data_IF_530302106767
#
_entry.id   IF_530302106767
#
_cell.length_a   1.000
_cell.length_b   1.000
_cell.length_c   1.000
_cell.angle_alpha   90.00
_cell.angle_beta   90.00
_cell.angle_gamma   90.00
#
_symmetry.space_group_name_H-M   'P 1'
#
loop_
_entity.id
_entity.type
_entity.pdbx_description
1 polymer ?
#
# COMPACT_ATOMS: atom_id res chain seq x y z
N UNK A 1 4.73 -10.90 25.63
CA UNK A 1 4.33 -11.19 24.23
C UNK A 1 3.01 -10.97 24.13
N UNK A 2 2.44 -10.31 23.49
CA UNK A 2 1.43 -10.31 23.04
C UNK A 2 0.92 -11.13 21.42
N UNK A 3 0.09 -12.47 21.42
CA UNK A 3 -0.67 -13.30 20.53
C UNK A 3 -1.35 -11.80 19.83
N UNK A 4 -1.55 -12.18 18.45
CA UNK A 4 -2.13 -12.10 17.19
C UNK A 4 -2.37 -13.08 16.42
N UNK A 5 -3.71 -13.23 16.51
CA UNK A 5 -4.81 -14.47 15.81
C UNK A 5 -5.21 -13.98 14.95
N UNK A 6 -5.18 -12.72 13.68
CA UNK A 6 -5.87 -12.49 12.68
C UNK A 6 -4.58 -12.63 11.63
N UNK A 7 -4.73 -13.64 10.17
CA UNK A 7 -4.18 -13.88 9.36
C UNK A 7 -3.06 -12.70 8.98
N UNK A 8 -4.07 -11.31 8.67
CA UNK A 8 -3.10 -10.50 7.92
C UNK A 8 -2.86 -9.44 8.92
N UNK A 9 -1.58 -9.36 9.36
CA UNK A 9 -0.85 -8.10 9.88
C UNK A 9 -0.44 -7.54 9.28
N UNK A 10 -0.70 -5.92 9.36
CA UNK A 10 0.51 -4.85 8.59
C UNK A 10 0.81 -4.21 9.90
N UNK A 11 2.24 -3.88 9.58
CA UNK A 11 3.23 -2.97 9.90
C UNK A 11 3.53 -1.40 9.02
N UNK A 12 3.03 -0.38 9.72
CA UNK A 12 2.82 0.79 8.95
C UNK A 12 2.45 2.06 9.64
N UNK A 13 1.76 2.66 8.51
CA UNK A 13 1.77 3.80 8.74
C UNK A 13 -0.46 3.89 8.63
N UNK A 14 -0.62 4.86 9.68
CA UNK A 14 -1.81 4.86 9.63
C UNK A 14 -1.93 6.36 10.03
N UNK A 15 -2.46 7.55 9.97
CA UNK A 15 -2.67 8.99 10.44
C UNK A 15 -3.76 9.91 9.44
N UNK A 16 -4.08 10.66 10.05
CA UNK A 16 -5.44 11.68 9.02
C UNK A 16 -4.67 12.51 8.34
N UNK A 17 -5.85 12.62 7.19
CA UNK A 17 -5.51 13.13 5.97
C UNK A 17 -6.69 14.00 5.31
N UNK A 18 -6.01 15.81 5.66
CA UNK A 18 -6.82 17.01 5.72
C UNK A 18 -6.90 17.33 4.20
N UNK A 19 -7.75 17.31 3.50
CA UNK A 19 -8.10 17.75 2.53
C UNK A 19 -8.39 19.14 2.17
N UNK A 20 -7.58 20.22 1.78
CA UNK A 20 -8.38 21.96 1.73
C UNK A 20 -8.62 21.82 0.42
N UNK A 21 -10.35 22.59 0.15
CA UNK A 21 -10.47 23.15 -1.62
C UNK A 21 -10.75 24.31 -1.42
N UNK A 22 -9.75 25.22 -2.17
CA UNK A 22 -10.08 26.72 -1.94
C UNK A 22 -11.38 27.26 -2.55
N UNK A 23 -11.83 27.49 -1.96
CA UNK A 23 -13.46 28.38 -2.54
C UNK A 23 -13.27 29.42 -3.82
N UNK A 24 -11.76 30.08 -3.36
CA UNK A 24 -11.53 30.79 -5.01
C UNK A 24 -10.44 30.70 -5.15
N UNK A 25 -9.89 31.79 -6.34
CA UNK A 25 -8.45 31.88 -6.67
C UNK A 25 -7.48 31.83 -5.27
N UNK A 26 -6.31 31.33 -5.04
CA UNK A 26 -5.26 31.45 -3.81
C UNK A 26 -4.63 32.91 -3.73
N UNK A 27 -4.74 33.59 -3.02
CA UNK A 27 -4.19 34.93 -2.24
C UNK A 27 -3.43 34.67 -1.69
N UNK A 28 -2.08 34.99 -2.25
CA UNK A 28 -0.45 34.65 -1.56
C UNK A 28 -0.79 35.74 0.14
N UNK A 29 -0.30 35.29 0.76
CA UNK A 29 -0.05 36.38 1.98
C UNK A 29 -1.55 36.90 2.76
N UNK A 30 -2.41 35.89 2.27
CA UNK A 30 -3.57 36.07 2.82
C UNK A 30 -4.43 35.06 3.61
N UNK A 31 -5.54 35.38 4.19
CA UNK A 31 -6.40 34.20 4.76
C UNK A 31 -7.39 33.76 3.73
N UNK A 32 -7.40 32.79 3.30
CA UNK A 32 -7.95 31.69 1.87
C UNK A 32 -8.70 30.82 2.55
N UNK A 33 -9.86 31.21 2.11
CA UNK A 33 -11.13 30.64 2.84
C UNK A 33 -11.25 28.76 1.75
N UNK A 34 -11.78 27.66 2.57
CA UNK A 34 -11.48 26.71 2.47
C UNK A 34 -12.91 25.76 2.43
N UNK A 35 -12.96 24.48 1.50
CA UNK A 35 -13.81 23.28 1.83
C UNK A 35 -12.70 22.31 2.43
N UNK A 36 -13.18 22.15 3.61
CA UNK A 36 -12.32 20.99 4.15
C UNK A 36 -12.69 19.46 4.52
N UNK A 37 -12.18 18.60 3.52
CA UNK A 37 -12.78 16.98 4.30
C UNK A 37 -11.15 16.37 4.79
N UNK A 38 -11.93 15.04 5.68
CA UNK A 38 -10.88 14.35 6.66
C UNK A 38 -11.10 12.74 6.29
N UNK A 39 -10.32 12.08 6.33
CA UNK A 39 -9.96 10.90 5.92
C UNK A 39 -8.53 10.13 6.60
N UNK A 40 -8.63 8.83 6.73
CA UNK A 40 -7.64 8.38 7.17
C UNK A 40 -6.98 7.66 5.87
N UNK A 41 -5.59 7.77 5.83
CA UNK A 41 -4.54 7.49 5.35
C UNK A 41 -3.63 6.80 5.90
N UNK A 42 -1.81 6.56 5.04
CA UNK A 42 -0.95 5.37 5.18
C UNK A 42 -1.37 4.57 4.29
N UNK A 43 -0.36 3.79 3.73
CA UNK A 43 -0.55 2.59 2.65
C UNK A 43 -0.74 1.52 3.28
N UNK A 44 -0.19 1.02 4.80
CA UNK A 44 -0.60 -0.14 5.71
C UNK A 44 -2.04 0.08 5.76
N UNK A 45 -2.38 1.14 6.45
CA UNK A 45 -3.84 1.26 6.78
C UNK A 45 -5.19 1.14 5.32
N UNK A 46 -4.55 1.73 4.08
CA UNK A 46 -5.24 1.50 3.09
C UNK A 46 -5.45 -0.03 2.62
N UNK A 47 -4.26 -0.50 2.59
CA UNK A 47 -4.10 -2.14 1.59
C UNK A 47 -4.83 -2.63 2.94
N UNK A 48 -5.32 -2.43 4.02
CA UNK A 48 -5.81 -3.23 5.32
C UNK A 48 -7.07 -3.01 5.61
N UNK A 49 -6.95 -1.78 4.89
CA UNK A 49 -9.12 -1.40 5.14
C UNK A 49 -9.59 -2.45 3.72
N UNK A 50 -8.95 -2.79 2.60
CA UNK A 50 -9.72 -3.37 1.51
C UNK A 50 -9.76 -4.86 1.74
N UNK A 51 -8.45 -5.48 2.38
CA UNK A 51 -9.03 -7.05 3.51
C UNK A 51 -9.70 -7.00 4.35
N UNK A 52 -9.53 -5.84 5.06
CA UNK A 52 -10.59 -5.55 6.39
C UNK A 52 -12.29 -5.71 5.98
N UNK A 53 -12.37 -5.56 4.74
CA UNK A 53 -13.97 -5.58 4.05
C UNK A 53 -14.49 -6.87 3.80
N UNK A 54 -13.35 -7.80 3.82
CA UNK A 54 -13.49 -9.80 3.86
C UNK A 54 -12.97 -10.26 5.31
N UNK A 55 -12.17 -10.02 5.55
CA UNK A 55 -11.50 -10.97 7.08
C UNK A 55 -11.26 -9.60 7.69
N UNK A 56 -11.47 -9.68 9.00
CA UNK A 56 -10.78 -9.02 10.45
C UNK A 56 -9.20 -9.11 10.48
N UNK A 57 -8.72 -7.84 10.24
CA UNK A 57 -7.06 -7.86 10.32
C UNK A 57 -6.31 -7.31 11.63
N UNK A 58 -5.02 -7.08 11.55
CA UNK A 58 -4.41 -6.32 12.65
C UNK A 58 -3.08 -5.47 11.99
N UNK A 59 -3.16 -4.45 12.63
CA UNK A 59 -2.36 -3.05 11.87
C UNK A 59 -1.38 -2.64 13.68
N UNK A 60 -0.37 -3.00 13.24
CA UNK A 60 0.58 -2.72 14.46
C UNK A 60 1.65 -1.43 13.34
N UNK A 61 1.04 -0.25 14.72
CA UNK A 61 1.87 0.95 14.18
C UNK A 61 2.40 2.36 15.47
N UNK A 62 2.78 3.21 15.24
CA UNK A 62 2.84 4.14 16.45
C UNK A 62 1.69 4.49 16.89
N UNK A 63 1.39 4.69 18.59
CA UNK A 63 0.28 5.04 19.24
C UNK A 63 -0.66 5.88 18.52
N UNK A 64 -1.90 6.03 18.60
CA UNK A 64 -2.52 6.62 18.06
C UNK A 64 -3.56 7.48 19.04
N UNK A 65 -4.33 8.70 18.73
CA UNK A 65 -5.35 9.20 19.18
C UNK A 65 -6.86 7.85 19.54
N UNK A 66 -7.53 8.05 20.64
CA UNK A 66 -8.82 7.23 20.61
C UNK A 66 -9.63 6.87 19.05
N UNK A 67 -9.50 8.79 18.74
CA UNK A 67 -10.69 8.75 17.34
C UNK A 67 -10.06 7.87 16.21
N UNK A 68 -9.00 7.52 15.99
CA UNK A 68 -8.17 6.74 14.87
C UNK A 68 -8.04 5.73 15.66
N UNK A 69 -8.07 4.92 16.95
CA UNK A 69 -8.32 3.67 17.53
C UNK A 69 -10.14 3.03 16.44
N UNK A 70 -11.25 3.92 17.54
CA UNK A 70 -12.15 3.45 16.73
C UNK A 70 -12.81 3.51 15.75
N UNK A 71 -11.86 4.54 14.69
CA UNK A 71 -12.08 4.36 13.39
C UNK A 71 -11.80 2.88 12.67
N UNK A 72 -10.44 2.73 13.30
CA UNK A 72 -10.09 1.21 12.80
C UNK A 72 -11.01 0.17 13.03
N UNK A 73 -11.22 0.16 14.53
CA UNK A 73 -12.51 -0.73 15.24
C UNK A 73 -13.59 -0.87 14.46
N UNK A 74 -13.96 0.13 14.36
CA UNK A 74 -15.56 0.03 12.82
C UNK A 74 -14.73 -0.54 11.75
N UNK A 75 -13.95 -0.48 11.35
CA UNK A 75 -13.54 -1.13 9.78
C UNK A 75 -12.75 -2.13 10.12
N UNK A 76 -13.25 -3.05 11.24
CA UNK A 76 -12.45 -4.38 11.16
C UNK A 76 -10.46 -4.34 11.30
N UNK A 77 -10.36 -3.73 12.14
CA UNK A 77 -9.07 -3.41 12.33
C UNK A 77 -8.84 -3.32 13.29
N UNK A 78 -7.82 -4.22 13.62
CA UNK A 78 -7.25 -4.34 15.48
C UNK A 78 -5.82 -4.18 15.33
N UNK A 79 -5.88 -2.45 15.95
CA UNK A 79 -4.79 -1.87 16.74
C UNK A 79 -3.85 -2.43 17.50
N UNK A 80 -2.36 -2.56 17.11
CA UNK A 80 -1.99 -2.65 17.93
C UNK A 80 -0.52 -1.31 17.78
N UNK A 81 -0.25 -1.13 19.44
CA UNK A 81 1.26 0.28 19.21
C UNK A 81 2.38 -0.73 19.69
N UNK A 82 3.39 -0.29 19.18
CA UNK A 82 4.65 -0.28 19.58
C UNK A 82 5.06 0.45 20.78
N UNK A 83 4.65 1.62 21.21
CA UNK A 83 4.78 2.96 22.66
C UNK A 83 3.74 2.89 22.72
N UNK A 84 3.91 3.85 24.09
CA UNK A 84 2.82 4.64 24.83
C UNK A 84 2.31 5.83 24.23
N UNK A 85 3.10 6.67 23.90
CA UNK A 85 3.31 8.00 23.70
C UNK A 85 2.16 8.22 22.32
N UNK A 86 1.48 8.90 22.57
CA UNK A 86 0.56 9.61 21.23
C UNK A 86 1.40 10.64 20.55
N UNK A 87 1.39 10.18 19.21
CA UNK A 87 3.08 11.55 18.36
C UNK A 87 1.40 11.63 16.90
N UNK A 88 0.94 13.17 17.07
CA UNK A 88 0.39 13.40 16.24
C UNK A 88 0.42 13.36 15.07
N UNK A 89 -0.05 13.19 13.65
CA UNK A 89 0.85 12.57 12.30
C UNK A 89 -0.47 13.16 11.59
N UNK A 90 0.06 13.55 10.24
CA UNK A 90 -1.22 13.92 9.23
C UNK A 90 -0.27 14.05 8.21
N UNK A 91 -1.38 14.31 6.75
CA UNK A 91 -0.89 14.52 5.03
C UNK A 91 -2.09 15.53 5.05
N UNK A 92 -1.89 16.72 4.80
CA UNK A 92 -2.64 17.97 4.67
C UNK A 92 -1.92 18.31 2.89
N UNK A 93 -3.32 18.48 2.16
CA UNK A 93 -3.12 18.88 0.55
C UNK A 93 -3.96 20.18 0.71
N UNK A 94 -3.88 21.38 0.08
CA UNK A 94 -4.33 22.50 -0.50
C UNK A 94 -4.70 22.34 -1.79
N UNK A 95 -5.84 22.37 -2.16
CA UNK A 95 -6.15 21.97 -3.87
C UNK A 95 -6.73 23.37 -3.93
N UNK A 96 -6.37 23.64 -5.54
CA UNK A 96 -7.44 25.00 -5.70
C UNK A 96 -8.76 24.72 -5.96
N UNK A 97 -9.50 25.35 -6.91
CA UNK A 97 -10.78 25.37 -6.96
C UNK A 97 -11.53 24.35 -8.46
N UNK A 98 -10.08 24.08 -8.81
CA UNK A 98 -9.76 22.89 -10.15
C UNK A 98 -9.94 21.15 -9.12
N UNK A 99 -9.26 21.25 -8.71
CA UNK A 99 -8.77 20.21 -7.33
C UNK A 99 -7.28 19.99 -8.07
N UNK A 100 -6.26 20.81 -8.34
CA UNK A 100 -5.01 20.58 -8.56
C UNK A 100 -4.08 21.07 -7.36
N UNK A 101 -3.61 20.20 -7.31
CA UNK A 101 -2.38 20.18 -5.96
C UNK A 101 -1.73 21.61 -6.20
N UNK A 102 -1.89 22.31 -5.11
CA UNK A 102 -1.27 23.91 -4.70
C UNK A 102 0.24 23.35 -3.67
N UNK A 103 -0.39 22.41 -2.80
CA UNK A 103 0.42 22.11 -1.43
C UNK A 103 0.29 21.08 -1.28
N UNK A 104 1.04 20.32 -0.14
CA UNK A 104 1.16 19.23 0.44
C UNK A 104 2.43 19.23 1.56
N UNK A 105 1.65 19.15 2.76
CA UNK A 105 2.05 18.89 4.09
C UNK A 105 2.28 17.64 4.71
N UNK A 106 3.42 17.59 4.64
CA UNK A 106 3.70 15.80 5.32
C UNK A 106 4.08 15.89 6.83
N UNK A 107 3.44 15.55 7.85
CA UNK A 107 4.15 15.62 9.29
C UNK A 107 3.63 14.06 9.52
N UNK A 108 4.74 13.17 9.25
CA UNK A 108 4.88 11.98 9.32
C UNK A 108 6.25 11.23 10.22
N UNK A 109 7.07 12.44 10.13
CA UNK A 109 8.32 12.29 11.30
C UNK A 109 8.19 11.21 12.25
N UNK A 110 7.54 11.16 13.04
CA UNK A 110 7.20 9.90 14.05
C UNK A 110 7.27 8.64 13.81
N UNK A 111 6.92 8.18 12.26
CA UNK A 111 7.56 6.76 11.76
C UNK A 111 8.83 6.35 12.01
N UNK A 112 9.52 7.46 11.36
CA UNK A 112 10.90 7.18 10.92
C UNK A 112 11.49 7.38 12.91
N UNK A 113 11.35 8.36 13.09
CA UNK A 113 11.65 8.49 14.73
C UNK A 113 11.38 7.27 15.63
N UNK A 114 10.56 6.31 15.14
CA UNK A 114 9.75 5.59 16.36
C UNK A 114 11.34 4.60 16.52
N UNK A 115 11.76 4.56 17.40
CA UNK A 115 13.00 3.61 18.40
C UNK A 115 12.23 2.53 18.99
N UNK A 116 12.20 1.70 18.46
CA UNK A 116 11.58 0.09 19.04
C UNK A 116 12.80 -0.68 20.06
N UNK A 117 12.91 -1.12 21.17
CA UNK A 117 13.68 -1.70 21.65
C UNK A 117 13.56 -3.19 21.84
N UNK A 118 12.49 -3.59 21.79
CA UNK A 118 12.03 -5.10 21.12
C UNK A 118 10.33 -5.07 20.66
N UNK A 119 10.38 -5.75 19.98
CA UNK A 119 8.71 -6.17 19.17
C UNK A 119 8.38 -7.07 19.45
N UNK A 120 7.40 -6.81 20.54
CA UNK A 120 6.94 -7.89 21.67
C UNK A 120 5.63 -8.55 21.11
N UNK A 121 5.35 -8.76 19.96
CA UNK A 121 4.06 -9.50 19.40
C UNK A 121 4.83 -11.25 18.91
N UNK A 122 3.47 -12.34 18.92
CA UNK A 122 4.10 -13.66 18.50
C UNK A 122 3.28 -13.46 17.35
N UNK A 123 3.80 -13.74 16.17
CA UNK A 123 2.90 -14.27 15.19
C UNK A 123 3.74 -15.69 14.52
N UNK A 124 3.12 -16.96 13.62
CA UNK A 124 3.06 -17.48 13.03
C UNK A 124 2.19 -18.23 12.27
N UNK A 125 2.99 -18.46 10.93
CA UNK A 125 1.95 -18.79 9.92
C UNK A 125 1.52 -17.79 9.07
N UNK A 126 1.82 -16.61 9.63
CA UNK A 126 1.17 -15.39 9.03
C UNK A 126 1.44 -14.55 7.85
N UNK A 127 0.68 -13.84 6.99
CA UNK A 127 1.21 -12.81 6.47
C UNK A 127 1.14 -11.62 6.71
N UNK A 128 2.53 -11.82 6.87
CA UNK A 128 3.18 -9.52 7.45
C UNK A 128 3.12 -8.92 6.31
N UNK A 129 2.50 -7.86 6.38
CA UNK A 129 2.29 -7.01 5.01
C UNK A 129 2.94 -5.74 5.93
N UNK A 130 4.33 -5.26 5.62
CA UNK A 130 5.10 -4.26 5.51
C UNK A 130 5.07 -2.92 4.96
N UNK A 131 4.40 -1.56 5.02
CA UNK A 131 4.96 -0.23 4.34
C UNK A 131 6.17 -0.07 4.78
N UNK A 132 6.46 1.08 4.15
CA UNK A 132 8.40 1.62 3.99
C UNK A 132 8.38 2.84 4.77
N UNK A 133 7.18 3.41 5.82
CA UNK A 133 7.02 4.26 6.67
C UNK A 133 7.77 4.40 7.33
N UNK A 134 7.95 3.11 8.48
CA UNK A 134 9.19 3.03 9.58
C UNK A 134 10.67 3.49 9.51
N UNK A 135 11.25 3.63 10.09
CA UNK A 135 13.16 3.53 9.54
C UNK A 135 13.35 2.63 9.34
N UNK A 136 14.78 2.93 8.69
CA UNK A 136 15.23 1.48 8.05
C UNK A 136 15.52 0.73 9.13
N UNK A 137 16.14 0.68 10.55
CA UNK A 137 15.99 -0.25 11.15
C UNK A 137 15.09 -0.89 12.16
N UNK A 138 13.61 0.24 11.87
CA UNK A 138 12.60 -1.06 12.28
C UNK A 138 12.64 -1.90 11.22
N UNK A 139 11.96 -1.29 10.02
CA UNK A 139 11.83 -2.05 9.34
C UNK A 139 12.44 -3.44 9.45
N UNK A 140 14.12 -3.25 9.13
CA UNK A 140 14.89 -5.07 9.58
C UNK A 140 14.43 -5.28 10.02
N UNK A 141 14.03 -5.19 11.86
CA UNK A 141 14.32 -5.77 12.73
C UNK A 141 12.36 -6.69 12.65
N UNK A 142 11.38 -5.88 12.01
CA UNK A 142 10.29 -6.30 11.50
C UNK A 142 10.48 -7.57 10.44
N UNK A 143 11.45 -7.08 9.38
CA UNK A 143 11.96 -8.42 8.35
C UNK A 143 12.51 -9.15 9.17
N UNK A 144 13.52 -9.20 9.79
CA UNK A 144 14.28 -10.67 10.51
C UNK A 144 13.48 -11.36 11.73
N UNK A 145 12.55 -10.59 12.46
CA UNK A 145 11.80 -11.23 13.22
C UNK A 145 10.92 -12.46 12.54
N UNK A 146 10.39 -11.96 11.70
CA UNK A 146 9.35 -12.79 11.13
C UNK A 146 9.95 -14.03 10.32
N UNK A 147 10.54 -13.34 9.22
CA UNK A 147 10.27 -13.97 7.92
C UNK A 147 11.11 -15.90 7.49
N UNK A 148 11.09 -16.43 8.73
CA UNK A 148 11.11 -18.08 9.39
C UNK A 148 9.92 -18.32 8.88
N UNK A 149 9.20 -17.76 9.90
CA UNK A 149 7.91 -18.55 9.91
C UNK A 149 6.62 -18.00 9.50
N UNK A 150 6.51 -16.57 9.32
CA UNK A 150 5.80 -15.94 8.46
C UNK A 150 5.88 -15.22 6.88
N UNK A 151 5.09 -15.26 6.14
CA UNK A 151 5.27 -14.65 4.94
C UNK A 151 5.31 -13.26 4.52
N UNK A 152 6.36 -12.79 3.99
CA UNK A 152 6.79 -11.16 4.44
C UNK A 152 6.46 -10.70 2.86
N UNK A 153 5.28 -9.71 3.28
CA UNK A 153 5.09 -8.61 2.35
C UNK A 153 5.49 -7.24 2.06
N UNK A 154 5.96 -7.05 1.05
CA UNK A 154 6.11 -5.27 1.19
C UNK A 154 5.37 -4.78 0.19
N UNK A 155 4.81 -3.11 0.65
CA UNK A 155 4.27 -2.55 -0.04
C UNK A 155 4.87 -0.95 -0.15
N UNK A 156 4.78 -1.34 -1.20
CA UNK A 156 5.61 0.44 -2.02
C UNK A 156 5.12 1.07 -1.50
N UNK A 157 6.08 2.69 -0.95
CA UNK A 157 5.56 3.65 -0.56
C UNK A 157 5.72 5.43 -1.09
N UNK A 158 7.00 5.28 -1.78
CA UNK A 158 8.13 6.05 -2.31
C UNK A 158 9.10 5.69 -3.42
N UNK A 159 9.64 5.78 -4.06
CA UNK A 159 10.98 6.14 -4.56
C UNK A 159 11.85 6.28 -3.58
N UNK A 160 11.88 7.49 -3.11
CA UNK A 160 12.46 7.80 -1.41
C UNK A 160 12.84 6.97 -0.62
N UNK A 161 11.87 5.99 -0.10
CA UNK A 161 11.94 4.92 0.80
C UNK A 161 12.37 3.26 0.50
N UNK A 162 11.65 3.23 -1.07
CA UNK A 162 12.29 1.84 -1.37
C UNK A 162 13.75 1.04 -1.06
N UNK A 163 14.55 1.61 -1.31
CA UNK A 163 15.95 1.53 -1.06
C UNK A 163 16.11 0.83 0.87
N UNK A 164 15.12 1.27 1.42
CA UNK A 164 15.10 0.27 2.81
C UNK A 164 15.24 -1.41 2.12
N UNK A 165 14.50 -1.71 1.87
CA UNK A 165 14.78 -3.33 1.71
C UNK A 165 15.56 -3.53 0.94
N UNK A 166 16.73 -2.94 -0.11
CA UNK A 166 17.75 -3.79 -1.01
C UNK A 166 18.70 -4.69 -0.63
N UNK A 167 19.05 -4.92 0.69
CA UNK A 167 19.65 -5.89 1.50
C UNK A 167 18.82 -7.13 1.85
N UNK A 168 17.32 -6.70 1.60
CA UNK A 168 16.48 -8.09 2.22
C UNK A 168 15.37 -8.92 1.15
N UNK A 169 15.85 -8.67 0.23
CA UNK A 169 15.16 -8.85 -1.21
C UNK A 169 15.18 -10.52 -1.24
N UNK A 170 15.80 -11.32 -0.54
CA UNK A 170 15.96 -12.45 -0.23
C UNK A 170 15.52 -13.19 0.74
N UNK A 171 14.60 -12.41 1.39
CA UNK A 171 13.81 -13.17 2.81
C UNK A 171 12.78 -11.91 2.45
N UNK A 172 11.75 -11.58 1.52
CA UNK A 172 10.91 -11.27 0.85
C UNK A 172 9.39 -12.01 -0.13
N UNK A 173 8.86 -12.67 0.68
CA UNK A 173 8.18 -13.64 -0.25
C UNK A 173 7.15 -12.65 -1.61
N UNK A 174 6.75 -11.60 -0.92
CA UNK A 174 6.20 -10.78 -2.12
C UNK A 174 6.53 -9.33 -1.98
N UNK A 175 6.68 -8.68 -3.47
CA UNK A 175 7.11 -7.13 -3.31
C UNK A 175 6.29 -6.78 -4.37
N UNK A 176 5.39 -5.58 -4.07
CA UNK A 176 4.38 -4.91 -4.66
C UNK A 176 4.80 -3.52 -4.73
N UNK A 177 4.65 -3.02 -6.07
CA UNK A 177 5.87 -1.45 -5.96
C UNK A 177 5.18 -0.98 -7.31
N UNK A 178 5.14 0.27 -7.52
CA UNK A 178 5.08 1.15 -8.71
C UNK A 178 6.56 1.12 -9.58
N UNK A 179 5.93 1.51 -10.90
CA UNK A 179 7.60 1.43 -12.02
C UNK A 179 8.81 2.43 -10.91
N UNK A 180 8.17 3.56 -10.83
CA UNK A 180 9.40 4.61 -10.46
C UNK A 180 10.18 3.82 -8.79
N UNK A 181 9.06 3.06 -8.27
CA UNK A 181 9.62 2.66 -7.02
C UNK A 181 10.91 1.54 -7.51
N UNK A 182 10.45 0.60 -8.22
CA UNK A 182 11.09 -0.47 -9.10
C UNK A 182 12.32 0.24 -9.56
N UNK A 183 12.63 1.28 -10.59
CA UNK A 183 13.55 2.16 -10.98
C UNK A 183 14.44 2.55 -10.31
N UNK A 184 13.88 3.00 -8.80
CA UNK A 184 14.81 3.23 -7.70
C UNK A 184 15.28 2.37 -6.90
N UNK A 185 14.71 1.02 -7.03
CA UNK A 185 15.09 -0.15 -6.09
C UNK A 185 16.29 -0.92 -6.79
N UNK A 186 16.73 -1.04 -8.32
CA UNK A 186 17.38 -1.42 -9.21
C UNK A 186 18.44 -0.69 -10.24
N UNK A 187 18.14 0.92 -9.65
CA UNK A 187 18.97 1.16 -11.02
C UNK A 187 18.80 1.49 -12.21
N UNK A 188 17.69 0.86 -13.18
CA UNK A 188 17.36 0.20 -14.36
C UNK A 188 15.97 1.44 -14.28
N UNK A 189 15.82 1.87 -15.30
CA UNK A 189 14.66 2.04 -16.40
C UNK A 189 14.38 1.53 -17.32
N UNK A 190 14.13 0.45 -16.93
CA UNK A 190 13.18 -0.68 -17.81
C UNK A 190 12.76 -1.58 -17.05
N UNK A 191 11.42 -1.79 -17.31
CA UNK A 191 10.76 -2.43 -16.58
C UNK A 191 10.93 -3.88 -16.45
N UNK A 192 11.16 -4.55 -17.63
CA UNK A 192 11.90 -5.93 -17.95
C UNK A 192 12.97 -6.41 -17.52
N UNK A 193 14.07 -5.18 -17.62
CA UNK A 193 15.35 -5.52 -17.14
C UNK A 193 15.36 -5.45 -15.68
N UNK A 194 14.70 -4.66 -14.93
CA UNK A 194 14.53 -4.19 -13.36
C UNK A 194 14.07 -5.61 -12.78
N UNK A 195 12.79 -5.96 -13.13
CA UNK A 195 11.84 -7.36 -12.86
C UNK A 195 13.02 -8.35 -13.04
N UNK A 196 13.86 -8.64 -13.93
CA UNK A 196 14.97 -9.56 -14.09
C UNK A 196 16.10 -9.80 -12.95
N UNK A 197 16.06 -8.51 -12.99
CA UNK A 197 17.28 -7.92 -11.47
C UNK A 197 16.71 -8.31 -10.34
N UNK A 198 15.31 -8.08 -10.27
CA UNK A 198 15.16 -9.08 -8.66
C UNK A 198 14.82 -9.97 -8.59
N UNK A 199 14.51 -10.66 -9.92
CA UNK A 199 14.27 -12.35 -10.03
C UNK A 199 15.53 -12.98 -10.08
N UNK A 200 16.34 -12.17 -10.30
CA UNK A 200 18.03 -12.82 -10.26
C UNK A 200 18.37 -12.69 -8.56
N UNK A 201 18.07 -11.78 -7.57
CA UNK A 201 18.11 -11.60 -6.37
C UNK A 201 17.54 -12.37 -5.22
N UNK A 202 16.22 -12.95 -5.76
CA UNK A 202 15.00 -13.98 -5.39
C UNK A 202 14.34 -14.82 -6.30
N UNK A 203 14.60 -16.23 -6.80
CA UNK A 203 13.83 -16.31 -7.97
C UNK A 203 12.58 -16.58 -7.49
N UNK A 204 12.61 -17.05 -5.74
CA UNK A 204 11.12 -17.10 -5.33
C UNK A 204 10.14 -16.10 -4.85
N UNK A 205 10.53 -14.79 -5.51
CA UNK A 205 10.06 -13.78 -5.20
C UNK A 205 8.61 -13.49 -5.99
N UNK A 206 7.24 -13.69 -5.25
CA UNK A 206 6.34 -13.31 -6.35
C UNK A 206 6.19 -11.39 -6.27
N UNK A 207 6.10 -10.75 -7.41
CA UNK A 207 6.48 -9.63 -7.63
C UNK A 207 5.02 -9.04 -8.51
N UNK A 208 4.97 -8.06 -7.63
CA UNK A 208 3.80 -7.17 -8.60
C UNK A 208 4.25 -5.30 -8.72
N UNK A 209 4.31 -5.33 -10.18
CA UNK A 209 4.34 -3.59 -10.72
C UNK A 209 3.88 -3.07 -11.36
N UNK A 210 3.15 -1.82 -10.74
CA UNK A 210 2.30 -1.36 -11.00
C UNK A 210 2.65 -0.03 -11.90
N UNK A 211 2.34 0.30 -13.36
CA UNK A 211 2.42 1.42 -13.84
C UNK A 211 1.38 2.67 -14.50
N UNK A 212 0.39 2.84 -13.62
CA UNK A 212 -0.63 3.66 -13.29
C UNK A 212 -1.57 2.90 -14.37
N UNK A 213 -1.75 3.91 -15.81
CA UNK A 213 -3.29 3.76 -16.50
C UNK A 213 -2.50 2.84 -17.46
N UNK A 214 -1.25 1.78 -17.44
CA UNK A 214 -0.50 1.18 -18.58
C UNK A 214 -1.22 -0.22 -18.55
N UNK A 215 0.35 -0.61 -17.42
CA UNK A 215 0.25 -1.78 -17.36
C UNK A 215 0.30 -2.45 -16.00
N UNK A 216 -0.46 -3.26 -15.50
CA UNK A 216 0.11 -4.17 -13.85
C UNK A 216 0.81 -5.37 -14.34
N UNK A 217 2.40 -5.47 -13.95
CA UNK A 217 3.09 -6.49 -14.09
C UNK A 217 3.18 -7.69 -13.11
N UNK A 218 3.03 -9.36 -13.28
CA UNK A 218 2.83 -9.93 -11.83
C UNK A 218 3.83 -11.26 -12.35
N UNK A 219 5.03 -11.63 -11.17
CA UNK A 219 5.76 -12.52 -11.82
C UNK A 219 5.66 -13.49 -10.58
N UNK A 220 5.02 -14.81 -11.09
CA UNK A 220 5.68 -15.70 -9.57
C UNK A 220 6.00 -17.35 -10.38
N UNK A 221 7.03 -17.97 -9.79
CA UNK A 221 7.21 -19.25 -9.99
C UNK A 221 7.52 -19.21 -11.79
N UNK A 222 8.20 -18.67 -12.28
CA UNK A 222 8.34 -18.67 -13.65
C UNK A 222 7.19 -17.86 -15.10
N UNK A 223 5.81 -18.26 -13.75
CA UNK A 223 5.00 -17.01 -14.28
C UNK A 223 5.56 -15.48 -14.47
N UNK A 224 5.12 -14.99 -16.13
CA UNK A 224 5.33 -13.76 -16.03
C UNK A 224 4.06 -13.19 -17.08
N UNK A 225 3.20 -12.09 -16.26
CA UNK A 225 2.16 -11.74 -16.84
C UNK A 225 2.37 -10.27 -16.71
N UNK A 226 1.36 -9.74 -17.77
CA UNK A 226 0.85 -8.74 -17.65
C UNK A 226 -1.04 -8.36 -17.67
N UNK A 227 -1.34 -7.59 -16.80
CA UNK A 227 -2.95 -7.06 -16.69
C UNK A 227 -2.90 -5.47 -17.10
N UNK A 228 -3.47 -5.23 -18.44
CA UNK A 228 -3.80 -4.11 -18.82
C UNK A 228 -5.48 -3.66 -18.17
N UNK A 229 -5.56 -2.56 -17.23
CA UNK A 229 -6.97 -1.92 -17.02
C UNK A 229 -7.59 -1.35 -18.40
N UNK A 230 -9.14 -1.43 -18.15
CA UNK A 230 -9.87 -0.27 -18.76
C UNK A 230 -9.35 1.23 -18.75
N UNK A 231 -9.64 1.67 -19.91
CA UNK A 231 -9.52 3.81 -20.10
C UNK A 231 -10.66 4.23 -19.28
N UNK A 232 -10.54 4.72 -18.15
CA UNK A 232 -11.48 5.18 -17.75
C UNK A 232 -11.31 6.82 -17.43
N UNK A 233 -12.51 7.63 -16.71
CA UNK A 233 -12.11 8.30 -15.81
C UNK A 233 -11.83 8.63 -14.84
N UNK A 234 -10.48 9.40 -14.60
CA UNK A 234 -10.06 8.91 -13.24
C UNK A 234 -11.13 10.20 -12.07
N UNK A 235 -11.35 10.12 -11.20
CA UNK A 235 -11.76 11.10 -10.20
C UNK A 235 -11.01 11.18 -9.40
N UNK A 236 -10.27 10.25 -8.28
CA UNK A 236 -9.35 9.47 -7.66
C UNK A 236 -7.96 8.82 -7.61
N UNK A 237 -7.07 9.02 -7.99
CA UNK A 237 -5.96 8.80 -8.06
C UNK A 237 -5.38 7.98 -6.70
N UNK A 238 -5.40 9.00 -5.53
CA UNK A 238 -4.61 8.76 -4.83
C UNK A 238 -5.12 6.93 -3.86
N UNK A 239 -4.55 6.40 -3.34
CA UNK A 239 -4.63 5.01 -2.83
C UNK A 239 -5.00 4.02 -4.11
N UNK A 240 -5.38 4.16 -4.98
CA UNK A 240 -5.70 3.42 -6.10
C UNK A 240 -4.85 2.15 -5.98
N UNK A 241 -3.54 2.72 -5.79
CA UNK A 241 -2.50 1.27 -5.71
C UNK A 241 -2.49 0.46 -4.49
N UNK A 242 -2.96 1.26 -3.43
CA UNK A 242 -2.97 0.40 -1.72
C UNK A 242 -4.18 0.05 -2.40
N UNK A 243 -5.39 -0.23 -3.48
CA UNK A 243 -6.53 -0.56 -3.48
C UNK A 243 -6.52 -1.77 -4.17
N UNK A 244 -5.41 -2.04 -5.03
CA UNK A 244 -5.22 -2.94 -6.13
C UNK A 244 -4.02 -3.93 -5.05
N UNK A 245 -3.14 -3.61 -4.57
CA UNK A 245 -2.46 -4.34 -3.50
C UNK A 245 -2.73 -4.95 -2.44
N UNK A 246 -4.07 -4.81 -1.90
CA UNK A 246 -5.05 -4.92 -0.97
C UNK A 246 -5.84 -6.09 -1.20
N UNK A 247 -6.56 -6.09 -2.32
CA UNK A 247 -7.19 -6.66 -2.92
C UNK A 247 -5.91 -8.04 -3.96
N UNK A 248 -5.39 -7.85 -4.20
CA UNK A 248 -4.16 -8.59 -4.87
C UNK A 248 -3.69 -9.78 -3.75
N UNK A 249 -3.35 -8.72 -2.66
CA UNK A 249 -2.76 -9.93 -1.53
C UNK A 249 -3.88 -10.56 -0.79
N UNK A 250 -5.39 -10.10 -0.86
CA UNK A 250 -6.36 -11.37 -0.07
C UNK A 250 -6.63 -12.24 -1.24
N UNK A 251 -6.65 -12.35 -2.50
CA UNK A 251 -6.86 -13.71 -3.03
C UNK A 251 -5.56 -14.26 -3.52
N UNK A 252 -4.65 -13.83 -3.42
CA UNK A 252 -3.49 -14.21 -3.82
C UNK A 252 -3.25 -15.55 -2.82
N UNK A 253 -3.31 -15.00 -1.59
CA UNK A 253 -3.29 -15.85 -0.09
C UNK A 253 -4.50 -16.52 0.23
N UNK A 254 -5.95 -16.35 -0.57
CA UNK A 254 -6.68 -17.49 -0.43
C UNK A 254 -6.80 -18.52 -1.69
N UNK A 255 -5.22 -19.15 -2.54
CA UNK A 255 -4.91 -19.77 -3.31
C UNK A 255 -5.85 -19.57 -4.89
N UNK A 256 -5.89 -18.06 -4.98
CA UNK A 256 -6.48 -17.73 -6.23
C UNK A 256 -5.30 -18.23 -6.99
N UNK A 257 -5.09 -17.65 -8.36
CA UNK A 257 -3.85 -18.08 -9.76
C UNK A 257 -3.17 -16.59 -9.78
N UNK A 258 -2.12 -16.52 -10.09
CA UNK A 258 -1.42 -15.15 -10.02
C UNK A 258 -2.24 -14.16 -11.01
N UNK A 259 -2.90 -14.87 -12.18
CA UNK A 259 -3.82 -14.17 -13.16
C UNK A 259 -5.00 -13.78 -12.53
N UNK A 260 -5.68 -14.35 -11.99
CA UNK A 260 -6.88 -14.34 -11.47
C UNK A 260 -7.11 -13.12 -10.07
N UNK A 261 -5.59 -13.64 -9.25
CA UNK A 261 -5.52 -12.68 -8.27
C UNK A 261 -4.97 -11.27 -9.06
N UNK A 262 -4.18 -10.86 -9.97
CA UNK A 262 -3.96 -9.84 -10.53
C UNK A 262 -4.97 -9.00 -11.05
N UNK A 263 -5.76 -9.62 -11.78
CA UNK A 263 -7.07 -8.91 -12.59
C UNK A 263 -7.91 -8.49 -11.52
N UNK A 264 -8.33 -9.21 -10.39
CA UNK A 264 -9.08 -8.76 -9.02
C UNK A 264 -8.20 -7.12 -8.38
N UNK A 265 -7.02 -7.39 -8.68
CA UNK A 265 -6.03 -5.93 -8.18
C UNK A 265 -6.51 -5.02 -8.99
N UNK A 266 -6.02 -5.11 -10.34
CA UNK A 266 -5.91 -4.63 -10.89
C UNK A 266 -7.64 -3.72 -10.82
N UNK A 267 -8.70 -4.81 -11.03
CA UNK A 267 -10.08 -4.14 -11.80
C UNK A 267 -10.05 -3.25 -10.16
N UNK A 268 -10.06 -3.91 -8.91
CA UNK A 268 -10.08 -3.02 -7.70
C UNK A 268 -9.55 -1.70 -7.45
N UNK A 269 -8.29 -1.66 -8.15
CA UNK A 269 -7.80 -0.13 -8.47
C UNK A 269 -8.03 0.83 -9.23
N UNK A 270 -8.93 -0.03 -10.33
CA UNK A 270 -9.74 0.85 -11.45
C UNK A 270 -10.71 1.37 -10.66
N UNK A 271 -11.71 0.91 -10.51
CA UNK A 271 -12.48 1.02 -9.49
C UNK A 271 -12.80 2.09 -8.79
N UNK A 272 -11.68 2.12 -7.37
CA UNK A 272 -11.28 3.11 -6.78
C UNK A 272 -10.96 4.53 -7.20
N UNK A 273 -10.09 4.33 -8.33
CA UNK A 273 -9.63 5.45 -9.52
C UNK A 273 -11.05 6.21 -9.93
N UNK A 274 -11.87 5.16 -10.15
CA UNK A 274 -13.30 5.82 -10.64
C UNK A 274 -14.25 6.62 -10.02
N UNK A 275 -14.13 6.14 -8.49
CA UNK A 275 -15.06 6.57 -7.29
C UNK A 275 -14.73 7.93 -6.83
N UNK A 276 -15.54 8.59 -6.52
CA UNK A 276 -15.38 9.85 -5.22
C UNK A 276 -14.20 8.89 -4.35
N UNK A 277 -13.65 9.98 -3.73
CA UNK A 277 -13.02 9.62 -2.31
C UNK A 277 -14.09 9.18 -0.90
N UNK A 278 -13.83 8.28 -0.52
CA UNK A 278 -14.32 7.74 0.58
C UNK A 278 -15.76 6.41 -0.05
N UNK A 279 -15.59 6.61 -1.31
CA UNK A 279 -16.90 5.80 -1.82
C UNK A 279 -16.38 4.27 -1.25
N UNK A 280 -17.10 3.14 -0.89
CA UNK A 280 -17.30 1.94 -1.10
C UNK A 280 -17.22 1.22 -1.94
N UNK A 281 -16.03 0.48 -2.07
CA UNK A 281 -15.78 -0.86 -3.20
C UNK A 281 -16.86 -1.71 -3.33
N UNK A 282 -17.63 -1.54 -4.32
CA UNK A 282 -18.30 -2.65 -4.54
C UNK A 282 -18.29 -3.68 -4.66
N UNK A 283 -18.56 -4.80 -4.96
CA UNK A 283 -17.74 -5.96 -5.47
C UNK A 283 -18.71 -6.48 -7.12
N UNK A 284 -19.57 -5.93 -7.40
CA UNK A 284 -20.62 -5.59 -8.92
C UNK A 284 -19.83 -5.15 -9.76
N UNK A 285 -19.33 -3.73 -9.31
CA UNK A 285 -17.97 -2.89 -9.92
C UNK A 285 -17.43 -3.46 -10.20
N UNK A 286 -16.69 -4.19 -9.79
CA UNK A 286 -14.79 -4.71 -9.65
C UNK A 286 -15.70 -5.80 -10.62
N UNK A 287 -16.47 -6.99 -10.43
CA UNK A 287 -16.72 -7.80 -11.63
C UNK A 287 -17.21 -7.14 -13.13
N UNK A 288 -17.56 -6.15 -13.07
CA UNK A 288 -18.16 -5.15 -14.32
C UNK A 288 -16.36 -4.69 -14.88
N UNK A 289 -15.53 -4.63 -14.20
CA UNK A 289 -13.83 -4.01 -14.79
C UNK A 289 -13.39 -5.59 -14.69
N UNK A 290 -13.52 -6.53 -14.48
CA UNK A 290 -12.98 -7.77 -14.63
C UNK A 290 -12.86 -8.19 -16.12
N UNK A 291 -14.28 -8.14 -16.42
CA UNK A 291 -14.29 -8.29 -17.84
C UNK A 291 -13.53 -7.44 -18.95
N UNK A 292 -13.44 -6.48 -18.43
CA UNK A 292 -12.81 -5.39 -19.54
C UNK A 292 -11.14 -5.19 -19.64
N UNK A 293 -10.83 -6.39 -18.29
CA UNK A 293 -9.17 -5.93 -18.01
C UNK A 293 -8.65 -7.25 -19.17
N UNK A 294 -7.16 -6.90 -19.88
CA UNK A 294 -6.81 -7.89 -20.90
C UNK A 294 -5.47 -8.24 -20.21
N UNK A 295 -5.73 -9.75 -20.00
CA UNK A 295 -4.34 -10.29 -19.47
C UNK A 295 -3.82 -10.75 -21.03
N UNK A 296 -2.00 -10.45 -20.38
CA UNK A 296 -0.87 -11.26 -21.70
C UNK A 296 0.12 -11.68 -20.88
N UNK A 297 0.16 -12.89 -21.54
CA UNK A 297 1.91 -13.22 -21.28
C UNK A 297 3.13 -12.12 -21.80
N UNK A 298 3.68 -12.35 -20.51
CA UNK A 298 5.15 -11.16 -20.97
C UNK A 298 6.73 -12.26 -21.28
N UNK A 299 7.45 -11.81 -21.43
CA UNK A 299 8.44 -12.83 -22.03
C UNK A 299 9.82 -11.89 -21.01
N UNK A 300 10.14 -12.71 -20.14
CA UNK A 300 11.44 -12.16 -19.40
C UNK A 300 12.64 -12.49 -20.25
N UNK A 301 13.01 -13.44 -21.57
CA UNK A 301 14.24 -13.17 -22.71
C UNK A 301 14.55 -11.97 -23.36
N UNK A 302 13.71 -10.82 -23.02
CA UNK A 302 14.43 -9.54 -23.56
C UNK A 302 15.59 -9.13 -22.90
#
# INVERSE_FOLDING_TARGET
MKQIYNNFIFFGAVHQDFVFELKNHLIKFRTNPVKHYESFGGVAHNVAKVIACKEKVSLVSINSDIETINYLKKNNINFFSFNKKIQKRYYAVLLNKFKELQLGIANTDAYEQCAVKSINFRLKEKHVIIDLNFSEILTKKIIEKYYKNNRIIICGTSPFKINKIKSYLKKIDCLILNKEELFKLTNIRDIHKSIKYIIKKNPNINLVVSDGANKTYGYELSKFISVKPPKIKVLNENGAGDAMAGSYIYYRYKNFSLEKSLSLGVATGTVHAKSKKNTKLKEVDIKKIINKTKIQKEDLNV
#
